data_IF_435071885103
#
_entry.id   IF_435071885103
#
_cell.length_a   1.000
_cell.length_b   1.000
_cell.length_c   1.000
_cell.angle_alpha   90.00
_cell.angle_beta   90.00
_cell.angle_gamma   90.00
#
_symmetry.space_group_name_H-M   'P 1'
#
loop_
_entity.id
_entity.type
_entity.pdbx_description
1 polymer ?
#
# COMPACT_ATOMS: atom_id res chain seq x y z
N UNK A 1 11.89 13.51 12.50
CA UNK A 1 10.97 13.03 12.05
C UNK A 1 9.63 13.74 11.63
N UNK A 2 9.02 13.91 10.47
CA UNK A 2 8.47 14.90 9.65
C UNK A 2 7.09 13.92 10.36
N UNK A 3 5.56 14.53 10.70
CA UNK A 3 4.84 13.89 11.24
C UNK A 3 4.10 12.81 9.80
N UNK A 4 4.74 13.83 8.56
CA UNK A 4 4.03 13.31 7.41
C UNK A 4 4.74 11.67 7.37
N UNK A 5 6.22 11.40 7.57
CA UNK A 5 6.47 10.06 7.72
C UNK A 5 5.89 8.92 8.42
N UNK A 6 5.34 9.44 9.50
CA UNK A 6 4.46 8.43 10.03
C UNK A 6 3.82 8.53 9.69
N UNK A 7 2.90 9.39 9.08
CA UNK A 7 1.12 9.22 8.55
C UNK A 7 1.92 8.03 7.26
N UNK A 8 2.57 8.14 6.60
CA UNK A 8 3.38 7.37 5.28
C UNK A 8 3.29 5.10 5.96
N UNK A 9 4.04 5.53 7.29
CA UNK A 9 4.12 4.51 8.01
C UNK A 9 2.80 3.65 8.15
N UNK A 10 1.93 4.65 8.73
CA UNK A 10 0.72 3.69 8.89
C UNK A 10 0.19 3.64 7.92
N UNK A 11 0.14 4.13 6.83
CA UNK A 11 -0.72 3.83 5.08
C UNK A 11 -0.28 2.74 4.84
N UNK A 12 0.87 2.60 5.01
CA UNK A 12 1.96 0.85 4.63
C UNK A 12 1.70 -0.30 5.44
N UNK A 13 1.20 0.05 6.35
CA UNK A 13 1.12 -0.97 7.46
C UNK A 13 -0.22 -1.34 7.33
N UNK A 14 -1.11 -0.32 7.35
CA UNK A 14 -2.97 -0.72 6.42
C UNK A 14 -2.50 -1.09 5.89
N UNK A 15 -2.02 -0.92 4.67
CA UNK A 15 -1.83 -1.75 3.29
C UNK A 15 -1.55 -2.86 3.42
N UNK A 16 -0.33 -3.26 3.89
CA UNK A 16 0.09 -4.94 4.64
C UNK A 16 -1.25 -5.84 5.57
N UNK A 17 -1.74 -4.90 5.97
CA UNK A 17 -2.86 -5.44 6.63
C UNK A 17 -3.66 -6.36 5.87
N UNK A 18 -4.32 -5.21 4.93
CA UNK A 18 -5.47 -5.71 4.14
C UNK A 18 -4.99 -6.48 2.94
N UNK A 19 -3.98 -6.81 2.18
CA UNK A 19 -3.45 -7.55 1.66
C UNK A 19 -2.95 -8.80 2.41
N UNK A 20 -2.74 -8.86 3.51
CA UNK A 20 -3.11 -10.02 4.61
C UNK A 20 -3.93 -10.81 4.82
N UNK A 21 -5.61 -10.00 5.19
CA UNK A 21 -6.81 -10.68 5.47
C UNK A 21 -7.26 -10.69 4.05
N UNK A 22 -6.57 -10.10 2.63
CA UNK A 22 -7.41 -11.09 1.47
C UNK A 22 -6.95 -12.17 1.35
N UNK A 23 -5.13 -12.62 1.86
CA UNK A 23 -4.69 -13.77 1.28
C UNK A 23 -5.12 -14.44 2.37
N UNK A 24 -5.60 -14.79 3.62
CA UNK A 24 -6.51 -15.32 5.07
C UNK A 24 -7.82 -15.68 4.63
N UNK A 25 -8.26 -14.97 4.01
CA UNK A 25 -9.87 -15.14 3.76
C UNK A 25 -10.13 -15.83 2.44
N UNK A 26 -8.92 -15.79 0.92
CA UNK A 26 -8.72 -16.97 0.08
C UNK A 26 -8.32 -17.98 0.16
N UNK A 27 -7.23 -18.18 1.29
CA UNK A 27 -7.10 -19.51 1.59
C UNK A 27 -7.98 -19.88 2.61
N UNK A 28 -9.11 -19.49 3.50
CA UNK A 28 -10.42 -20.17 3.97
C UNK A 28 -11.32 -20.98 3.46
N UNK A 29 -11.26 -19.97 2.50
CA UNK A 29 -12.61 -20.54 0.97
C UNK A 29 -12.05 -21.99 0.65
N UNK A 30 -12.97 -22.79 0.18
CA UNK A 30 -11.86 -24.19 -0.72
C UNK A 30 -12.72 -23.41 -2.14
N UNK A 31 -12.16 -22.27 -2.14
CA UNK A 31 -12.10 -21.87 -4.24
C UNK A 31 -10.89 -22.70 -4.42
N UNK A 32 -11.26 -23.24 -5.98
CA UNK A 32 -10.54 -23.94 -7.03
C UNK A 32 -8.50 -23.36 -6.60
N UNK A 33 -7.70 -23.84 -6.00
CA UNK A 33 -6.68 -23.53 -5.63
C UNK A 33 -5.93 -22.49 -6.83
N UNK A 34 -5.93 -23.05 -8.01
CA UNK A 34 -5.47 -22.73 -9.38
C UNK A 34 -5.75 -20.79 -9.25
N UNK A 35 -7.29 -21.06 -9.42
CA UNK A 35 -7.78 -19.19 -9.39
C UNK A 35 -7.33 -18.41 -8.17
N UNK A 36 -7.45 -19.29 -6.72
CA UNK A 36 -6.52 -18.55 -5.17
C UNK A 36 -5.11 -18.23 -5.76
N UNK A 37 -4.54 -19.45 -6.33
CA UNK A 37 -2.84 -18.32 -6.34
C UNK A 37 -2.42 -17.86 -7.84
N UNK A 38 -3.40 -17.36 -9.07
CA UNK A 38 -3.33 -16.37 -9.76
C UNK A 38 -3.69 -15.23 -9.20
N UNK A 39 -4.98 -15.02 -8.35
CA UNK A 39 -5.68 -13.88 -7.76
C UNK A 39 -4.79 -13.50 -6.60
N UNK A 40 -4.25 -14.11 -5.70
CA UNK A 40 -3.06 -13.96 -5.14
C UNK A 40 -1.72 -13.07 -5.29
N UNK A 41 -1.25 -13.63 -6.77
CA UNK A 41 -0.28 -13.05 -7.34
C UNK A 41 -0.62 -11.95 -7.95
N UNK A 42 -1.70 -11.40 -9.00
CA UNK A 42 -2.36 -10.52 -9.07
C UNK A 42 -2.57 -9.17 -7.74
N UNK A 43 -3.20 -9.73 -6.56
CA UNK A 43 -3.20 -9.01 -5.35
C UNK A 43 -1.80 -8.46 -5.24
N UNK A 44 -0.76 -9.02 -4.76
CA UNK A 44 0.63 -9.10 -4.73
C UNK A 44 1.32 -7.90 -5.02
N UNK A 45 1.35 -8.74 -6.85
CA UNK A 45 1.92 -7.49 -7.71
C UNK A 45 1.79 -6.03 -7.99
N UNK A 46 0.16 -6.12 -8.03
CA UNK A 46 -0.74 -4.81 -7.91
C UNK A 46 0.11 -3.67 -6.68
N UNK A 47 -0.11 -4.91 -5.24
CA UNK A 47 0.16 -4.22 -4.15
C UNK A 47 1.72 -3.49 -4.12
N UNK A 48 2.74 -3.98 -5.03
CA UNK A 48 4.52 -3.80 -5.16
C UNK A 48 4.27 -2.58 -5.29
N UNK A 49 3.35 -2.64 -7.16
CA UNK A 49 3.11 -1.29 -7.86
C UNK A 49 2.80 -0.42 -7.08
N UNK A 50 1.59 -0.38 -6.68
CA UNK A 50 1.01 0.77 -5.71
C UNK A 50 1.83 1.50 -4.64
N UNK A 51 2.44 0.49 -4.11
CA UNK A 51 3.03 1.20 -3.19
C UNK A 51 4.95 2.04 -3.50
N UNK A 52 5.30 1.04 -4.99
CA UNK A 52 6.33 2.01 -5.16
C UNK A 52 6.19 2.80 -6.11
N UNK A 53 5.07 3.36 -6.64
CA UNK A 53 4.67 4.18 -7.40
C UNK A 53 4.10 5.35 -6.08
N UNK A 54 3.72 4.82 -4.95
CA UNK A 54 3.41 5.71 -4.00
C UNK A 54 4.71 6.59 -3.55
N UNK A 55 5.78 5.61 -3.33
CA UNK A 55 7.15 5.86 -2.72
C UNK A 55 7.61 7.22 -3.70
N UNK A 56 7.84 6.95 -5.13
CA UNK A 56 8.20 7.88 -5.82
C UNK A 56 7.44 9.05 -5.64
N UNK A 57 6.06 9.02 -5.58
CA UNK A 57 5.22 10.17 -6.13
C UNK A 57 6.19 11.02 -4.32
N UNK A 58 5.65 10.24 -3.54
CA UNK A 58 6.12 10.70 -2.27
C UNK A 58 7.73 11.40 -2.21
N UNK A 59 8.31 11.15 -3.02
CA UNK A 59 10.28 11.47 -3.10
C UNK A 59 10.03 13.36 -4.09
N UNK A 60 8.94 13.01 -5.07
CA UNK A 60 9.00 13.92 -6.47
C UNK A 60 8.51 14.97 -6.01
N UNK A 61 7.50 15.10 -4.86
CA UNK A 61 6.26 16.04 -4.44
C UNK A 61 7.56 16.76 -3.56
N UNK A 62 7.59 18.24 -3.82
CA UNK A 62 8.32 19.27 -3.24
C UNK A 62 7.14 19.42 -1.69
N UNK A 63 7.12 18.72 -1.03
CA UNK A 63 6.54 18.87 0.69
C UNK A 63 6.25 19.80 0.98
N UNK A 64 7.83 20.45 1.02
CA UNK A 64 8.28 22.00 1.43
C UNK A 64 6.62 22.61 0.82
N UNK A 65 7.03 23.09 -0.01
CA UNK A 65 6.26 24.17 -1.07
C UNK A 65 4.85 23.56 -0.86
N UNK A 66 4.25 22.49 -0.62
CA UNK A 66 2.83 22.64 -0.20
C UNK A 66 2.43 22.89 1.30
N UNK A 67 3.50 22.71 1.66
CA UNK A 67 3.26 23.27 3.56
C UNK A 67 3.58 24.23 3.48
N UNK A 68 4.58 25.45 3.05
CA UNK A 68 4.51 26.52 2.97
C UNK A 68 3.55 27.58 2.62
N UNK A 69 2.73 26.60 1.56
CA UNK A 69 1.37 27.45 0.57
C UNK A 69 0.44 28.01 1.45
N UNK A 70 0.58 26.87 2.31
CA UNK A 70 -1.31 26.43 3.32
C UNK A 70 -1.20 27.11 4.12
N UNK A 71 0.18 27.82 4.30
CA UNK A 71 0.27 28.80 5.90
C UNK A 71 0.56 28.07 7.46
N UNK A 72 1.02 26.93 7.23
CA UNK A 72 1.51 26.18 8.00
C UNK A 72 2.62 26.20 8.64
#
# INVERSE_FOLDING_TARGET
MPLISIFYLILVLVYLAIGAAIIFHMLYYRINRKVATVMFFIYSTGGIILLTSNFFLFRIVNWYNIFSDSGF
#
